data_IF_841597862273
#
_entry.id   IF_841597862273
#
_cell.length_a   1.000
_cell.length_b   1.000
_cell.length_c   1.000
_cell.angle_alpha   90.00
_cell.angle_beta   90.00
_cell.angle_gamma   90.00
#
_symmetry.space_group_name_H-M   'P 1'
#
loop_
_entity.id
_entity.type
_entity.pdbx_description
1 polymer ?
#
# COMPACT_ATOMS: atom_id res chain seq x y z
N UNK A 1 7.65 -20.71 1.59
CA UNK A 1 6.74 -20.39 1.34
C UNK A 1 6.27 -19.04 0.25
N UNK A 2 6.13 -18.86 -0.66
CA UNK A 2 5.45 -17.79 -0.99
C UNK A 2 4.34 -17.19 -0.59
N UNK A 3 4.27 -15.80 0.20
CA UNK A 3 3.41 -15.31 0.76
C UNK A 3 2.47 -14.71 -0.06
N UNK A 4 0.99 -14.30 -0.37
CA UNK A 4 0.70 -14.25 -1.32
C UNK A 4 0.21 -12.44 -1.10
N UNK A 5 -0.05 -11.70 -2.14
CA UNK A 5 -0.16 -9.97 -2.26
C UNK A 5 -1.81 -10.32 -2.63
N UNK A 6 -2.63 -9.72 -1.47
CA UNK A 6 -4.22 -10.09 -1.58
C UNK A 6 -4.84 -8.61 -2.20
N UNK A 7 -5.42 -9.01 -3.26
CA UNK A 7 -6.44 -8.08 -4.03
C UNK A 7 -5.20 -7.68 -5.27
N UNK A 8 -3.99 -8.23 -5.46
CA UNK A 8 -3.54 -7.50 -6.16
C UNK A 8 -3.88 -8.02 -8.35
N UNK A 9 -5.02 -9.22 -8.45
CA UNK A 9 -5.74 -9.52 -9.17
C UNK A 9 -6.80 -8.48 -9.80
N UNK A 10 -7.68 -8.15 -8.72
CA UNK A 10 -8.43 -7.65 -9.01
C UNK A 10 -8.31 -6.07 -8.92
N UNK A 11 -7.29 -5.36 -9.34
CA UNK A 11 -6.85 -4.54 -10.34
C UNK A 11 -7.14 -3.87 -11.63
N UNK A 12 -7.68 -3.35 -12.12
CA UNK A 12 -8.56 -2.79 -13.12
C UNK A 12 -7.45 -2.51 -14.06
N UNK A 13 -7.18 -2.99 -15.21
CA UNK A 13 -5.80 -3.39 -16.16
C UNK A 13 -5.36 -1.81 -16.80
N UNK A 14 -5.87 -0.49 -16.59
CA UNK A 14 -6.21 0.53 -16.87
C UNK A 14 -5.94 1.04 -15.99
N UNK A 15 -5.16 0.92 -14.56
CA UNK A 15 -4.96 1.68 -13.68
C UNK A 15 -3.46 1.50 -13.85
N UNK A 16 -2.51 2.79 -13.33
CA UNK A 16 -1.21 2.81 -12.99
C UNK A 16 -0.50 3.53 -12.03
N UNK A 17 -1.56 3.38 -10.90
CA UNK A 17 -1.04 3.51 -9.80
C UNK A 17 -2.15 2.93 -9.14
N UNK A 18 -1.33 2.55 -7.58
CA UNK A 18 -1.93 1.58 -6.60
C UNK A 18 -1.59 1.97 -5.73
N UNK A 19 -2.54 1.48 -4.24
CA UNK A 19 -2.44 1.64 -2.67
C UNK A 19 -1.50 0.26 -2.65
N UNK A 20 -0.94 0.31 -1.50
CA UNK A 20 -0.34 -0.93 -0.73
C UNK A 20 -0.69 -0.38 0.73
N UNK A 21 -1.35 -1.71 1.35
CA UNK A 21 -1.46 -1.65 2.77
C UNK A 21 -0.98 -2.97 3.36
N UNK A 22 -0.96 -2.99 4.67
CA UNK A 22 -0.58 -3.74 5.33
C UNK A 22 -2.13 -4.86 5.70
N UNK A 23 -2.86 -4.62 5.66
CA UNK A 23 -4.08 -5.71 5.86
C UNK A 23 -5.01 -5.41 4.66
N UNK A 24 -5.89 -6.57 4.52
CA UNK A 24 -6.54 -6.93 3.75
C UNK A 24 -8.26 -5.77 3.68
N UNK A 25 -8.14 -5.71 5.41
CA UNK A 25 -9.55 -4.67 5.48
C UNK A 25 -8.97 -3.31 5.18
N UNK A 26 -8.10 -2.64 5.50
CA UNK A 26 -7.18 -1.77 4.66
C UNK A 26 -7.40 -1.42 3.04
N UNK A 27 -6.77 -2.71 2.58
CA UNK A 27 -7.16 -2.67 0.99
C UNK A 27 -8.83 -2.61 0.60
N UNK A 28 -9.73 -3.07 1.28
CA UNK A 28 -11.31 -3.41 0.76
C UNK A 28 -11.73 -1.88 1.46
N UNK A 29 -11.13 -1.10 2.78
CA UNK A 29 -11.70 0.39 2.87
C UNK A 29 -11.29 0.89 1.88
N UNK A 30 -10.23 1.66 1.24
CA UNK A 30 -9.42 1.74 -0.14
C UNK A 30 -10.60 1.54 -1.56
N UNK A 31 -10.99 0.34 -1.42
CA UNK A 31 -11.81 -0.14 -2.17
C UNK A 31 -13.14 0.52 -2.43
N UNK A 32 -14.13 0.64 -0.97
CA UNK A 32 -14.92 1.26 -0.96
C UNK A 32 -14.98 3.04 -0.54
N UNK A 33 -13.56 3.58 -0.84
CA UNK A 33 -13.54 4.91 -1.02
C UNK A 33 -12.71 5.49 -2.56
N UNK A 34 -13.58 4.41 -3.52
CA UNK A 34 -13.02 4.20 -4.59
C UNK A 34 -11.69 4.26 -4.97
N UNK A 35 -10.86 3.94 -4.80
CA UNK A 35 -9.11 3.90 -4.67
C UNK A 35 -8.83 2.16 -4.68
N UNK A 36 -8.01 2.15 -5.82
CA UNK A 36 -7.37 0.45 -6.14
C UNK A 36 -6.72 0.51 -5.08
N UNK A 37 -6.39 -1.32 -4.56
CA UNK A 37 -5.52 -1.19 -3.49
C UNK A 37 -5.59 -2.30 -3.47
N UNK A 38 -4.02 -2.92 -3.02
CA UNK A 38 -3.61 -4.85 -2.50
C UNK A 38 -2.86 -4.49 -1.48
N UNK A 39 -2.70 -6.00 -0.30
CA UNK A 39 -2.33 -5.63 0.78
C UNK A 39 -1.23 -6.96 1.02
N UNK A 40 0.15 -6.10 1.61
CA UNK A 40 1.09 -7.43 1.59
C UNK A 40 0.59 -8.64 3.08
N UNK A 41 -0.28 -8.00 3.86
CA UNK A 41 -0.89 -9.17 4.59
C UNK A 41 0.22 -9.15 6.17
N UNK A 42 0.73 -7.68 6.27
CA UNK A 42 1.54 -7.95 7.35
C UNK A 42 2.60 -6.57 6.22
N UNK A 43 4.07 -6.54 6.61
CA UNK A 43 5.05 -5.89 6.17
C UNK A 43 6.16 -5.95 4.90
N UNK A 44 5.18 -7.48 4.17
CA UNK A 44 5.96 -7.75 3.23
C UNK A 44 7.56 -8.86 3.15
N UNK A 45 7.61 -9.66 2.36
CA UNK A 45 8.65 -10.27 2.10
C UNK A 45 9.84 -9.99 0.69
N UNK A 46 10.90 -10.25 0.63
CA UNK A 46 11.46 -10.74 -0.73
C UNK A 46 10.90 -10.86 -1.89
N UNK A 47 9.95 -12.11 -1.88
CA UNK A 47 9.64 -12.90 -2.60
C UNK A 47 8.40 -11.57 -3.40
N UNK A 48 7.65 -11.56 -2.46
CA UNK A 48 7.06 -9.91 -2.82
C UNK A 48 7.06 -9.09 -3.04
N UNK A 49 8.53 -8.77 -2.68
CA UNK A 49 9.10 -7.16 -3.78
C UNK A 49 9.64 -7.65 -4.61
N UNK A 50 10.02 -8.72 -5.50
CA UNK A 50 10.60 -9.50 -6.51
C UNK A 50 9.14 -9.37 -7.06
N UNK A 51 7.98 -9.86 -6.95
CA UNK A 51 6.84 -9.47 -7.57
C UNK A 51 6.42 -8.64 -8.13
N UNK A 52 6.19 -7.43 -7.17
CA UNK A 52 5.45 -6.05 -7.22
C UNK A 52 6.31 -4.98 -8.38
N UNK A 53 8.17 -5.46 -8.51
CA UNK A 53 8.82 -4.62 -9.37
C UNK A 53 7.86 -5.05 -10.60
N UNK A 54 8.00 -6.35 -10.88
CA UNK A 54 7.22 -7.41 -12.36
C UNK A 54 5.84 -6.89 -12.79
N UNK A 55 5.32 -6.09 -11.46
CA UNK A 55 3.64 -5.74 -11.69
C UNK A 55 3.80 -4.28 -12.86
N UNK A 56 2.55 -4.26 -13.69
CA UNK A 56 2.34 -2.99 -14.79
C UNK A 56 2.29 -1.93 -14.08
N UNK A 57 2.15 -2.02 -12.48
CA UNK A 57 1.97 -0.27 -12.16
C UNK A 57 3.19 0.67 -12.00
N UNK A 58 3.00 2.01 -12.35
CA UNK A 58 4.13 2.54 -12.40
C UNK A 58 4.31 3.46 -11.31
N UNK A 59 3.56 3.58 -10.55
CA UNK A 59 3.51 4.15 -8.92
C UNK A 59 3.07 3.46 -7.77
N UNK A 60 3.44 3.39 -6.78
CA UNK A 60 3.05 2.76 -5.67
C UNK A 60 2.64 4.33 -4.51
N UNK A 61 1.32 3.65 -3.76
CA UNK A 61 1.45 4.95 -2.91
C UNK A 61 1.64 3.71 -1.69
N UNK A 62 2.17 4.21 -0.65
CA UNK A 62 2.22 3.35 0.57
C UNK A 62 0.96 4.06 1.44
N UNK A 63 0.45 3.20 2.23
CA UNK A 63 -0.30 3.45 3.05
C UNK A 63 -0.23 2.38 4.36
N UNK A 64 1.18 2.40 4.99
CA UNK A 64 1.06 2.06 5.81
C UNK A 64 0.59 2.27 7.86
N UNK A 65 0.63 1.52 8.41
CA UNK A 65 -0.29 1.91 9.62
C UNK A 65 0.34 2.68 10.02
N UNK A 66 -0.07 3.91 10.96
CA UNK A 66 0.83 5.19 11.15
C UNK A 66 1.67 5.03 13.10
N UNK A 67 2.14 4.00 12.90
CA UNK A 67 2.99 3.24 14.26
C UNK A 67 4.39 2.97 13.47
N UNK A 68 5.47 2.48 14.74
CA UNK A 68 7.04 2.21 14.00
C UNK A 68 7.06 1.21 13.59
N UNK A 69 6.19 0.33 13.23
CA UNK A 69 6.11 -0.61 12.29
C UNK A 69 6.16 -0.35 11.04
N UNK A 70 4.93 0.36 10.63
CA UNK A 70 4.29 0.94 9.37
C UNK A 70 5.45 1.80 9.05
N UNK A 71 6.25 2.84 9.63
CA UNK A 71 7.59 3.31 9.22
C UNK A 71 8.29 2.68 8.63
N UNK A 72 8.87 1.24 9.39
CA UNK A 72 10.02 0.37 9.29
C UNK A 72 9.55 -0.10 8.20
N UNK A 73 8.61 -0.42 7.81
CA UNK A 73 8.17 -0.98 6.80
C UNK A 73 8.23 -0.37 5.61
N UNK A 74 7.66 0.89 5.21
CA UNK A 74 7.60 2.32 4.40
C UNK A 74 9.45 1.78 3.45
N UNK A 75 10.71 2.81 5.05
CA UNK A 75 12.06 2.10 4.59
C UNK A 75 12.35 1.01 3.89
N UNK A 76 12.19 -0.40 4.53
CA UNK A 76 12.30 -1.36 4.11
C UNK A 76 12.04 -1.29 2.83
N UNK A 77 10.53 -1.04 2.31
CA UNK A 77 9.72 -1.30 0.84
C UNK A 77 10.66 -0.69 -0.55
N UNK A 78 11.06 0.70 -0.02
CA UNK A 78 12.10 1.47 -0.82
C UNK A 78 13.54 1.57 -1.32
N UNK A 79 13.85 0.43 0.05
CA UNK A 79 15.32 -0.08 0.18
C UNK A 79 15.00 -1.12 -1.03
N UNK A 80 13.70 -1.83 -1.04
CA UNK A 80 13.77 -3.23 -1.94
C UNK A 80 13.02 -3.42 -3.00
N UNK A 81 12.17 -2.34 -3.50
CA UNK A 81 11.22 -1.98 -4.68
C UNK A 81 11.82 -1.19 -5.59
N UNK A 82 12.21 -1.77 -6.77
CA UNK A 82 12.75 -0.35 -7.19
C UNK A 82 12.28 -0.06 -8.82
N UNK A 83 12.91 0.33 -9.73
CA UNK A 83 11.83 0.93 -10.72
C UNK A 83 10.18 1.47 -10.70
N UNK A 84 10.02 1.81 -9.74
CA UNK A 84 8.58 2.66 -9.33
C UNK A 84 9.03 3.61 -8.99
N UNK A 85 7.94 4.58 -9.11
CA UNK A 85 7.44 5.63 -8.28
C UNK A 85 6.86 5.08 -6.87
N UNK A 86 7.86 5.76 -6.04
CA UNK A 86 7.04 5.43 -4.76
C UNK A 86 6.90 6.35 -4.04
N UNK A 87 5.32 6.90 -3.49
CA UNK A 87 5.17 7.64 -2.62
C UNK A 87 4.42 7.10 -0.95
N UNK A 88 3.96 8.02 0.28
CA UNK A 88 3.64 7.23 1.22
C UNK A 88 2.14 8.38 1.56
N UNK A 89 1.07 8.39 2.27
CA UNK A 89 0.30 8.21 2.84
C UNK A 89 0.74 8.78 4.68
N UNK A 90 0.46 9.65 4.64
CA UNK A 90 1.12 10.03 5.92
C UNK A 90 -0.54 9.86 6.83
N UNK A 91 -0.35 8.50 7.67
CA UNK A 91 -1.57 8.39 8.44
C UNK A 91 -1.04 8.75 9.38
N UNK A 92 -2.27 9.43 10.36
CA UNK A 92 -2.22 9.78 11.75
C UNK A 92 -1.55 8.75 13.03
N UNK A 93 -1.21 9.17 13.46
CA UNK A 93 0.01 8.34 14.90
C UNK A 93 -1.35 7.53 15.20
N UNK A 94 -0.62 6.28 15.31
CA UNK A 94 -1.10 5.00 15.73
C UNK A 94 -2.99 4.17 15.32
N UNK A 95 -3.01 4.96 13.73
CA UNK A 95 -4.45 4.37 12.94
C UNK A 95 -3.47 3.94 11.87
N UNK A 96 -4.69 2.63 10.91
CA UNK A 96 -4.48 2.31 9.65
C UNK A 96 -5.68 3.46 9.15
N UNK A 97 -5.96 2.52 7.59
CA UNK A 97 -6.84 3.16 6.85
C UNK A 97 -8.13 2.31 7.03
N UNK A 98 -8.12 1.75 7.39
CA UNK A 98 -9.92 1.16 8.55
C UNK A 98 -10.41 2.16 9.25
N UNK A 99 -9.56 2.91 9.82
CA UNK A 99 -9.73 3.70 11.18
C UNK A 99 -10.17 5.13 10.31
N UNK A 100 -9.88 5.47 9.50
CA UNK A 100 -10.30 6.81 8.52
C UNK A 100 -11.73 6.57 8.59
N UNK A 101 -12.24 7.66 8.46
CA UNK A 101 -13.52 8.11 7.76
C UNK A 101 -12.75 8.79 5.99
N UNK A 102 -13.81 8.48 5.11
CA UNK A 102 -13.84 8.95 3.77
C UNK A 102 -13.20 10.25 3.66
N UNK A 103 -13.49 11.40 4.48
CA UNK A 103 -12.72 12.82 4.45
C UNK A 103 -11.27 12.86 5.46
N UNK A 104 -11.22 11.73 6.27
CA UNK A 104 -10.18 12.04 6.57
C UNK A 104 -8.93 11.39 5.58
N UNK A 105 -9.37 10.28 5.41
CA UNK A 105 -8.61 9.36 3.94
C UNK A 105 -8.32 10.50 2.64
N UNK A 106 -8.91 11.13 2.37
CA UNK A 106 -9.03 12.41 1.12
C UNK A 106 -8.16 13.00 1.40
N UNK A 107 -8.31 13.69 2.88
CA UNK A 107 -7.60 14.77 3.25
C UNK A 107 -5.85 14.46 3.99
N UNK A 108 -5.49 13.05 3.61
CA UNK A 108 -3.90 12.81 3.99
C UNK A 108 -3.12 12.93 2.95
N UNK A 109 -2.00 13.65 3.47
CA UNK A 109 -0.90 14.26 2.81
C UNK A 109 -0.13 13.09 2.08
N UNK A 110 0.10 13.29 0.99
CA UNK A 110 0.75 12.44 0.27
C UNK A 110 2.69 12.89 0.18
N UNK A 111 3.80 12.20 0.26
CA UNK A 111 4.54 12.55 0.50
C UNK A 111 5.82 11.44 -0.43
N UNK A 112 6.87 11.83 -0.97
CA UNK A 112 8.03 11.50 -1.76
C UNK A 112 9.08 10.35 -0.41
#
# INVERSE_FOLDING_TARGET
>A
MSKPVYGVYEIPKDVTEVIICESFIDALTCYVYGKPAFALLGTGNRLQYDHLMRLPYRKYILAFDGDDAGRRADERFRQNVKGKIITTLELPEGKDVNDLSLEEFQNLKEYF
#
